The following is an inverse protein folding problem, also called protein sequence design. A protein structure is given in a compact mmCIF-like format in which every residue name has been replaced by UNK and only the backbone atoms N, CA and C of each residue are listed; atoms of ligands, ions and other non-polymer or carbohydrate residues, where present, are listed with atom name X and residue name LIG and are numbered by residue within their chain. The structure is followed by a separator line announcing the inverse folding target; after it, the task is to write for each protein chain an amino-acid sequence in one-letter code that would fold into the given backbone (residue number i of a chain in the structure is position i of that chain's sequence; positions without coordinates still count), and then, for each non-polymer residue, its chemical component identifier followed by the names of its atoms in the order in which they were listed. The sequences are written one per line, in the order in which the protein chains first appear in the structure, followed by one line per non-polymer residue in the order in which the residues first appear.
data_IF_411093279058
#
_entry.id   IF_411093279058
#
_cell.length_a   1.000
_cell.length_b   1.000
_cell.length_c   1.000
_cell.angle_alpha   90.00
_cell.angle_beta   90.00
_cell.angle_gamma   90.00
#
_symmetry.space_group_name_H-M   'P 1'
#
loop_
_entity.id
_entity.type
_entity.pdbx_description
1 polymer ?
#
# COMPACT_ATOMS: atom_id res chain seq x y z
N UNK A 1 6.45 -0.74 13.89
CA UNK A 1 5.81 0.22 12.71
C UNK A 1 4.36 -1.03 11.91
N UNK A 2 2.94 -0.19 12.58
CA UNK A 2 2.17 -0.97 12.13
C UNK A 2 1.72 -0.42 10.82
N UNK A 3 1.37 -1.70 9.70
CA UNK A 3 1.38 -1.86 8.46
C UNK A 3 -0.06 -2.23 8.33
N UNK A 4 -0.69 -1.69 6.90
CA UNK A 4 -1.87 -2.68 6.02
C UNK A 4 -1.27 -2.75 4.96
N UNK A 5 -2.19 -3.47 4.06
CA UNK A 5 -1.47 -3.94 2.98
C UNK A 5 -2.74 -3.84 2.15
N UNK A 6 -2.68 -2.62 1.02
CA UNK A 6 -3.79 -2.30 0.30
C UNK A 6 -3.71 -2.61 -1.20
N UNK A 7 -4.12 -4.00 -1.57
CA UNK A 7 -4.55 -4.48 -3.25
C UNK A 7 -5.55 -5.53 -3.29
N UNK A 8 -6.17 -5.54 -4.71
CA UNK A 8 -6.57 -5.38 -5.22
C UNK A 8 -6.73 -7.00 -5.42
N UNK A 9 -5.35 -7.59 -5.79
CA UNK A 9 -5.20 -9.34 -5.76
C UNK A 9 -4.50 -9.79 -4.64
N UNK A 10 -5.41 -11.17 -4.31
CA UNK A 10 -4.80 -12.12 -3.23
C UNK A 10 -3.75 -12.43 -3.48
N UNK A 11 -2.94 -12.87 -4.55
CA UNK A 11 -1.56 -13.13 -4.41
C UNK A 11 -0.51 -12.15 -4.45
N UNK A 12 -1.12 -11.27 -4.34
CA UNK A 12 0.22 -9.78 -4.74
C UNK A 12 -0.09 -9.34 -3.21
N UNK A 13 -1.09 -9.90 -2.25
CA UNK A 13 -1.22 -9.50 -0.63
C UNK A 13 -0.27 -10.37 0.02
N UNK A 14 -0.07 -11.79 -0.43
CA UNK A 14 0.36 -12.93 -0.02
C UNK A 14 1.62 -12.98 -0.11
N UNK A 15 2.39 -12.54 -1.52
CA UNK A 15 3.71 -12.42 -1.69
C UNK A 15 4.54 -11.10 -0.94
N UNK A 16 3.38 -10.22 -0.80
CA UNK A 16 3.40 -9.08 0.42
C UNK A 16 3.91 -9.23 1.25
N UNK A 17 2.85 -10.38 2.28
CA UNK A 17 3.49 -10.82 3.58
C UNK A 17 4.51 -11.74 3.57
N UNK A 18 4.60 -12.71 2.74
CA UNK A 18 5.96 -13.36 2.88
C UNK A 18 7.36 -12.51 2.66
N UNK A 19 7.07 -11.38 1.96
CA UNK A 19 8.66 -10.36 1.99
C UNK A 19 8.89 -9.87 3.61
N UNK A 20 7.48 -9.29 4.27
CA UNK A 20 7.78 -8.91 5.04
C UNK A 20 8.10 -8.94 6.39
N UNK A 21 7.99 -10.76 6.29
CA UNK A 21 8.38 -11.64 7.17
C UNK A 21 10.02 -11.65 7.60
N UNK A 22 10.47 -11.18 6.51
CA UNK A 22 11.78 -10.85 6.51
C UNK A 22 12.48 -9.40 7.45
N UNK A 23 10.88 -8.98 8.00
CA UNK A 23 11.28 -7.64 8.69
C UNK A 23 10.56 -7.49 9.74
N UNK A 24 11.24 -7.66 11.03
CA UNK A 24 10.14 -7.91 12.67
C UNK A 24 9.53 -6.83 12.89
N UNK A 25 10.23 -5.59 12.32
CA UNK A 25 9.81 -4.49 12.74
C UNK A 25 8.77 -3.47 11.98
N UNK A 26 7.90 -4.67 10.88
CA UNK A 26 6.97 -4.15 10.32
C UNK A 26 5.65 -5.68 10.70
N UNK A 27 4.78 -4.89 11.36
CA UNK A 27 3.93 -5.34 12.13
C UNK A 27 2.32 -5.32 11.11
N UNK A 28 2.30 -6.55 10.07
CA UNK A 28 0.89 -6.12 9.00
C UNK A 28 -0.36 -6.32 10.41
N UNK A 29 -1.03 -5.03 9.73
CA UNK A 29 -2.31 -5.09 11.04
C UNK A 29 -3.62 -5.84 10.27
N UNK A 30 -3.84 -5.43 8.57
CA UNK A 30 -4.61 -5.94 7.92
C UNK A 30 -4.43 -5.58 6.79
N UNK A 31 -5.29 -5.75 5.88
CA UNK A 31 -5.04 -5.95 4.61
C UNK A 31 -6.50 -5.21 4.07
N UNK A 32 -6.64 -4.55 2.69
CA UNK A 32 -8.02 -4.52 2.52
C UNK A 32 -7.43 -4.43 0.41
N UNK A 33 -8.74 -4.63 0.47
CA UNK A 33 -8.96 -4.81 -1.45
C UNK A 33 -9.45 -4.11 -2.36
N UNK A 34 -10.13 -3.14 -2.04
CA UNK A 34 -10.10 -1.95 -2.45
C UNK A 34 -10.31 -0.23 -1.38
N UNK A 35 -10.55 0.52 -2.23
CA UNK A 35 -10.24 1.86 -1.69
C UNK A 35 -11.08 2.11 -0.85
N UNK A 36 -11.85 1.36 -0.52
CA UNK A 36 -13.10 2.09 0.40
C UNK A 36 -13.25 1.40 1.42
N UNK A 37 -12.71 0.07 1.55
CA UNK A 37 -12.43 -1.02 2.53
C UNK A 37 -10.96 -0.31 3.56
N UNK A 38 -9.88 0.15 2.66
CA UNK A 38 -8.76 0.63 2.88
C UNK A 38 -8.86 2.19 3.82
N UNK A 39 -9.54 3.07 3.19
CA UNK A 39 -9.47 4.24 3.81
C UNK A 39 -10.40 3.97 5.23
N UNK A 40 -11.63 3.26 5.17
CA UNK A 40 -12.16 2.76 6.53
C UNK A 40 -11.21 2.14 7.60
N UNK A 41 -10.50 1.47 7.40
CA UNK A 41 -9.46 0.30 8.12
C UNK A 41 -8.20 1.38 8.57
N UNK A 42 -8.31 2.43 7.54
CA UNK A 42 -6.76 3.61 7.97
C UNK A 42 -7.42 4.13 8.86
N UNK A 43 -8.70 4.71 9.13
CA UNK A 43 -9.25 5.62 9.65
C UNK A 43 -9.45 5.20 11.47
N UNK A 44 -9.76 3.30 11.48
CA UNK A 44 -9.60 3.08 12.42
C UNK A 44 -8.53 3.01 13.31
N UNK A 45 -7.37 2.33 12.38
CA UNK A 45 -6.27 1.76 13.30
C UNK A 45 -5.49 2.66 13.26
N UNK A 46 -5.16 3.76 12.43
CA UNK A 46 -4.20 5.33 11.98
C UNK A 46 -2.96 4.05 12.14
N UNK A 47 -2.41 3.49 11.12
CA UNK A 47 -1.14 3.03 10.80
C UNK A 47 0.15 3.98 10.62
N UNK A 48 1.24 2.97 10.33
CA UNK A 48 2.45 4.09 10.78
C UNK A 48 2.95 4.05 9.46
N UNK A 49 2.34 3.15 8.19
CA UNK A 49 2.64 2.67 6.97
C UNK A 49 1.62 2.26 6.52
N UNK A 50 1.40 2.48 5.14
CA UNK A 50 0.81 1.63 3.99
C UNK A 50 1.48 0.90 3.15
N UNK A 51 1.39 -0.29 2.50
CA UNK A 51 1.66 -0.61 1.09
C UNK A 51 0.61 -0.97 -0.15
N UNK A 52 0.54 0.25 -0.70
CA UNK A 52 -0.68 0.07 -1.65
C UNK A 52 -0.46 0.28 -3.11
N UNK A 53 -1.37 -0.93 -3.65
CA UNK A 53 -0.94 -0.91 -5.09
C UNK A 53 -2.17 0.07 -5.58
N UNK A 54 -1.27 0.99 -6.53
CA UNK A 54 -1.76 1.77 -7.62
C UNK A 54 -2.95 1.47 -8.27
N UNK A 55 -3.00 0.47 -8.76
CA UNK A 55 -4.16 0.07 -9.68
C UNK A 55 -5.35 -0.86 -8.97
N UNK A 56 -6.23 -0.46 -8.46
CA UNK A 56 -7.41 -1.54 -7.48
C UNK A 56 -8.88 -0.94 -8.42
N UNK A 57 -9.55 -1.90 -8.09
CA UNK A 57 -10.76 -1.54 -8.74
C UNK A 57 -11.73 -0.46 -8.36
N UNK A 58 -12.27 -0.06 -9.15
CA UNK A 58 -13.05 1.34 -9.08
C UNK A 58 -12.20 2.65 -8.78
N UNK A 59 -11.44 2.76 -7.52
CA UNK A 59 -10.37 3.85 -7.35
C UNK A 59 -9.19 3.51 -7.15
N UNK A 60 -8.51 4.41 -7.87
CA UNK A 60 -6.58 4.47 -7.96
C UNK A 60 -6.05 4.12 -6.40
N UNK A 61 -4.77 3.83 -6.13
CA UNK A 61 -4.49 4.28 -4.87
C UNK A 61 -4.38 5.80 -4.83
N UNK A 62 -4.05 6.52 -5.96
CA UNK A 62 -3.80 7.78 -5.69
C UNK A 62 -5.33 8.79 -5.35
N UNK A 63 -6.27 7.99 -6.26
CA UNK A 63 -7.48 8.46 -5.39
C UNK A 63 -7.65 8.59 -3.63
N UNK A 64 -7.52 7.21 -3.54
CA UNK A 64 -7.66 6.86 -2.33
C UNK A 64 -6.78 7.84 -1.09
N UNK A 65 -5.55 8.45 -1.88
CA UNK A 65 -5.01 8.91 -1.07
C UNK A 65 -5.02 10.52 -0.93
N UNK A 66 -6.23 10.87 -1.96
CA UNK A 66 -6.76 12.29 -1.95
C UNK A 66 -7.84 12.08 -1.09
N UNK A 67 -8.46 11.44 -0.69
CA UNK A 67 -9.27 11.04 0.56
C UNK A 67 -9.32 11.34 1.73
N UNK A 68 -7.43 10.91 2.07
CA UNK A 68 -7.46 10.70 3.43
C UNK A 68 -7.18 12.40 4.13
N UNK A 69 -7.46 12.41 5.35
CA UNK A 69 -7.23 13.54 6.03
C UNK A 69 -5.57 13.59 6.45
N UNK A 70 -5.54 12.28 6.74
CA UNK A 70 -3.87 12.67 7.33
C UNK A 70 -3.39 11.27 6.73
N UNK A 71 -1.96 11.59 5.95
CA UNK A 71 -1.59 10.09 4.81
C UNK A 71 -0.79 9.37 5.77
N UNK A 72 -0.66 8.01 6.31
CA UNK A 72 0.84 7.60 6.78
C UNK A 72 1.42 7.11 5.75
N UNK A 73 2.88 7.04 6.19
CA UNK A 73 4.06 6.59 5.12
C UNK A 73 3.37 5.71 4.18
N UNK A 74 3.56 6.02 3.00
CA UNK A 74 3.22 5.12 1.79
C UNK A 74 4.55 4.12 1.18
N UNK A 75 4.43 3.11 0.82
CA UNK A 75 5.04 2.39 -0.12
C UNK A 75 4.20 1.85 -1.40
N UNK A 76 4.83 2.80 -2.34
CA UNK A 76 3.73 1.88 -4.11
C UNK A 76 3.85 0.38 -3.85
N UNK A 77 3.07 -0.23 -4.54
CA UNK A 77 3.38 -1.77 -4.98
C UNK A 77 2.67 -1.51 -6.45
N UNK A 78 3.67 -1.46 -7.47
CA UNK A 78 2.80 -1.72 -9.12
C UNK A 78 4.09 -2.17 -9.89
N UNK A 79 3.32 -2.94 -11.31
CA UNK A 79 4.22 -3.27 -11.92
C UNK A 79 3.84 -2.29 -13.65
N UNK A 80 3.65 -1.03 -13.05
CA UNK A 80 3.66 -0.35 -14.10
C UNK A 80 4.10 0.86 -13.96
N UNK A 81 5.21 1.30 -14.66
CA UNK A 81 6.36 2.50 -14.71
C UNK A 81 5.66 3.65 -14.88
N UNK A 82 4.78 3.91 -15.35
CA UNK A 82 4.01 5.36 -15.99
C UNK A 82 3.96 5.63 -14.29
N UNK A 83 3.28 5.44 -13.57
CA UNK A 83 2.98 5.87 -12.21
C UNK A 83 3.63 5.95 -10.91
N UNK A 84 5.20 6.66 -11.62
CA UNK A 84 6.41 6.73 -10.85
C UNK A 84 6.42 8.26 -10.71
N UNK A 85 6.02 8.70 -11.67
CA UNK A 85 5.94 10.29 -11.62
C UNK A 85 5.06 10.87 -10.49
N UNK A 86 3.94 9.79 -10.64
CA UNK A 86 2.68 9.98 -9.42
C UNK A 86 3.11 9.93 -7.97
N UNK A 87 3.94 8.66 -7.96
CA UNK A 87 4.17 8.70 -6.78
C UNK A 87 5.11 9.67 -6.20
N UNK A 88 6.08 10.50 -6.63
CA UNK A 88 6.50 11.51 -6.25
C UNK A 88 5.79 12.39 -5.78
N UNK A 89 4.69 12.75 -6.11
CA UNK A 89 3.49 14.21 -6.08
C UNK A 89 3.03 13.77 -4.69
N UNK A 90 2.70 12.41 -4.69
CA UNK A 90 2.02 11.86 -3.44
C UNK A 90 3.11 11.98 -1.69
N UNK A 91 4.22 11.91 -2.14
CA UNK A 91 5.31 11.73 -1.30
C UNK A 91 5.39 10.40 -0.86
N UNK A 92 5.53 9.35 -1.82
CA UNK A 92 5.84 7.97 -1.71
C UNK A 92 7.16 8.21 -0.86
N UNK A 93 6.89 6.93 0.78
CA UNK A 93 7.87 6.84 0.93
C UNK A 93 9.51 6.10 0.38
N UNK A 94 8.15 4.99 -0.75
CA UNK A 94 9.25 4.24 -1.93
C UNK A 94 8.47 4.04 -2.97
N UNK A 95 9.04 3.15 -3.60
CA UNK A 95 8.67 2.75 -4.54
C UNK A 95 8.59 1.16 -5.11
N UNK A 96 8.20 0.30 -5.19
CA UNK A 96 8.26 -0.81 -5.18
C UNK A 96 7.60 -1.25 -6.71
N UNK A 97 8.01 -2.13 -7.34
CA UNK A 97 7.78 -2.73 -9.00
C UNK A 97 7.41 -4.25 -8.64
N UNK A 98 6.43 -4.41 -9.15
CA UNK A 98 5.67 -5.93 -9.23
C UNK A 98 6.58 -6.84 -9.95
N UNK A 99 7.39 -8.02 -9.59
CA UNK A 99 7.32 -8.43 -8.52
C UNK A 99 8.14 -7.96 -7.15
N UNK A 100 7.40 -7.99 -6.41
CA UNK A 100 8.42 -7.24 -5.27
C UNK A 100 9.27 -8.76 -4.34
N UNK A 101 10.54 -8.68 -4.19
CA UNK A 101 11.31 -9.85 -4.46
C UNK A 101 12.35 -9.29 -3.03
N UNK A 102 12.71 -10.29 -2.35
CA UNK A 102 13.63 -9.38 -1.11
C UNK A 102 14.84 -9.66 -1.90
N UNK A 103 15.51 -8.65 -0.96
CA UNK A 103 17.38 -8.49 -1.31
C UNK A 103 18.34 -9.85 -0.35
#
# INVERSE_FOLDING_TARGET
MKAIIIAGERLARLELRKLLQEFPEIEVIDEAVNADEAISKIEATQPDLIFLDIQMPGKTGFDMLAELDKSPHVIFTTAHHEFALKAFEVNALDYLMKPVEPK
#
